data_IF_061711943021
#
_entry.id   IF_061711943021
#
_cell.length_a   1.000
_cell.length_b   1.000
_cell.length_c   1.000
_cell.angle_alpha   90.00
_cell.angle_beta   90.00
_cell.angle_gamma   90.00
#
_symmetry.space_group_name_H-M   'P 1'
#
loop_
_entity.id
_entity.type
_entity.pdbx_description
1 polymer ?
#
# COMPACT_ATOMS: atom_id res chain seq x y z
N UNK A 1 -8.52 1.39 -5.35
CA UNK A 1 -8.24 2.64 -4.92
C UNK A 1 -8.69 2.63 -3.35
N UNK A 2 -8.18 3.17 -2.46
CA UNK A 2 -8.89 3.50 -0.84
C UNK A 2 -10.40 4.43 -1.14
N UNK A 3 -11.16 4.69 0.01
CA UNK A 3 -12.28 5.75 -0.24
C UNK A 3 -11.79 7.10 0.21
N UNK A 4 -10.68 7.42 0.48
CA UNK A 4 -10.33 8.65 0.74
C UNK A 4 -11.04 9.85 0.37
N UNK A 5 -11.28 10.82 0.96
CA UNK A 5 -12.07 11.81 0.21
C UNK A 5 -11.97 12.52 -0.81
N UNK A 6 -10.25 12.68 -0.79
CA UNK A 6 -9.58 12.80 -1.86
C UNK A 6 -9.46 12.89 -3.09
N UNK A 7 -9.52 11.08 -2.82
CA UNK A 7 -9.89 10.70 -4.16
C UNK A 7 -11.25 10.15 -5.13
N UNK A 8 -12.19 11.37 -4.48
CA UNK A 8 -13.74 11.59 -4.97
C UNK A 8 -14.04 12.55 -4.62
N UNK A 9 -13.19 13.58 -5.37
CA UNK A 9 -13.35 15.19 -5.63
C UNK A 9 -13.83 15.03 -7.29
N UNK A 10 -14.49 16.50 -7.45
CA UNK A 10 -15.12 16.63 -8.63
C UNK A 10 -13.77 16.18 -9.99
N UNK A 11 -12.90 16.78 -9.55
CA UNK A 11 -11.53 17.32 -10.50
C UNK A 11 -10.94 15.77 -10.76
N UNK A 12 -11.10 14.90 -10.06
CA UNK A 12 -10.65 13.31 -10.52
C UNK A 12 -12.21 12.66 -11.55
N UNK A 13 -13.14 12.96 -10.88
CA UNK A 13 -14.53 12.65 -11.66
C UNK A 13 -14.45 13.12 -12.46
N UNK A 14 -14.20 13.88 -13.46
CA UNK A 14 -14.11 15.13 -14.45
C UNK A 14 -13.01 14.22 -15.32
N UNK A 15 -12.11 14.21 -14.97
CA UNK A 15 -10.49 13.02 -15.57
C UNK A 15 -10.93 12.00 -15.44
N UNK A 16 -12.00 11.01 -14.58
CA UNK A 16 -11.88 9.61 -14.68
C UNK A 16 -12.92 9.42 -16.39
N UNK A 17 -14.00 9.90 -16.05
CA UNK A 17 -14.92 10.34 -17.56
C UNK A 17 -14.21 10.65 -18.60
N UNK A 18 -13.53 11.75 -18.34
CA UNK A 18 -13.09 12.21 -19.86
C UNK A 18 -11.94 10.87 -20.78
N UNK A 19 -11.26 9.79 -19.64
CA UNK A 19 -10.29 9.12 -20.01
C UNK A 19 -10.97 7.62 -20.02
N UNK A 20 -12.08 7.20 -19.82
CA UNK A 20 -12.98 6.08 -19.81
C UNK A 20 -12.06 5.29 -18.82
N UNK A 21 -12.25 6.00 -17.35
CA UNK A 21 -11.71 5.06 -16.38
C UNK A 21 -12.92 5.05 -15.02
N UNK A 22 -12.69 3.72 -14.82
CA UNK A 22 -14.15 3.88 -13.82
C UNK A 22 -12.92 3.52 -12.51
N UNK A 23 -13.69 4.09 -11.52
CA UNK A 23 -13.22 4.69 -10.30
C UNK A 23 -13.56 3.48 -9.19
N UNK A 24 -13.04 2.20 -9.19
CA UNK A 24 -13.29 1.07 -7.77
C UNK A 24 -12.31 1.17 -6.62
N UNK A 25 -13.65 1.88 -5.94
CA UNK A 25 -13.13 2.16 -4.48
C UNK A 25 -12.86 0.82 -3.22
N UNK A 26 -11.95 0.83 -2.49
CA UNK A 26 -12.29 -0.26 -2.03
C UNK A 26 -12.84 -0.33 -0.09
N UNK A 27 -13.73 -0.97 0.54
CA UNK A 27 -14.55 -0.73 2.12
C UNK A 27 -13.42 0.31 2.17
N UNK A 28 -14.62 0.86 4.08
CA UNK A 28 -13.90 1.45 4.83
C UNK A 28 -12.90 0.65 5.73
N UNK A 29 -11.65 0.69 6.15
CA UNK A 29 -10.58 -0.03 6.70
C UNK A 29 -10.83 -1.71 6.27
N UNK A 30 -10.82 -1.56 4.87
CA UNK A 30 -10.34 -2.78 3.93
C UNK A 30 -9.13 -2.88 3.34
N UNK A 31 -7.70 -2.43 3.90
CA UNK A 31 -6.71 -2.16 3.75
C UNK A 31 -5.94 -3.26 3.08
N UNK A 32 -6.53 -4.51 3.20
CA UNK A 32 -6.35 -6.21 2.43
C UNK A 32 -7.12 -6.44 1.44
N UNK A 33 -8.10 -5.22 0.97
CA UNK A 33 -8.25 -5.42 -0.09
C UNK A 33 -7.48 -4.31 -1.41
N UNK A 34 -7.09 -4.15 -1.00
CA UNK A 34 -6.06 -2.77 -1.82
C UNK A 34 -4.95 -3.66 -2.23
N UNK A 35 -4.46 -3.43 -3.17
CA UNK A 35 -3.49 -4.58 -3.81
C UNK A 35 -1.53 -3.90 -3.73
N UNK A 36 -2.15 -2.44 -3.61
CA UNK A 36 -0.75 -1.86 -3.91
C UNK A 36 -0.14 -2.00 -2.18
N UNK A 37 -1.23 -2.22 -1.18
CA UNK A 37 -0.48 -2.24 0.18
C UNK A 37 0.41 -3.65 0.67
N UNK A 38 0.36 -4.45 -0.30
CA UNK A 38 1.17 -5.55 -0.07
C UNK A 38 2.77 -5.54 -0.65
N UNK A 39 2.92 -3.85 -1.31
CA UNK A 39 4.09 -3.84 -1.49
C UNK A 39 4.52 -3.27 -0.78
N UNK A 40 4.45 -2.19 0.19
CA UNK A 40 4.30 -1.16 1.15
C UNK A 40 5.99 -1.70 2.29
N UNK A 41 5.71 -2.83 2.76
CA UNK A 41 6.23 -3.49 3.53
C UNK A 41 8.03 -3.57 2.97
N UNK A 42 7.63 -4.01 2.36
CA UNK A 42 8.78 -4.53 1.59
C UNK A 42 10.08 -3.07 1.31
N UNK A 43 9.43 -2.21 0.56
CA UNK A 43 9.70 -0.59 0.12
C UNK A 43 9.75 -0.03 1.21
N UNK A 44 9.26 -0.18 2.39
CA UNK A 44 9.53 0.31 3.97
C UNK A 44 10.93 -0.23 4.11
N UNK A 45 10.95 -1.49 4.30
CA UNK A 45 12.07 -2.12 4.44
C UNK A 45 13.78 -1.75 3.95
N UNK A 46 13.42 -1.46 3.21
CA UNK A 46 14.86 -1.28 2.16
C UNK A 46 14.65 0.11 1.51
N UNK A 47 14.13 0.86 2.06
CA UNK A 47 14.05 2.41 1.66
C UNK A 47 13.92 3.42 3.03
N UNK A 48 13.73 3.02 3.69
CA UNK A 48 13.02 3.91 4.89
C UNK A 48 13.59 3.40 6.27
N UNK A 49 13.64 2.10 6.48
CA UNK A 49 14.07 1.29 7.80
C UNK A 49 15.83 1.65 7.92
N UNK A 50 16.07 2.35 9.20
CA UNK A 50 16.97 2.71 9.29
C UNK A 50 17.47 3.59 8.95
N UNK A 51 17.01 4.41 7.90
CA UNK A 51 17.60 5.52 7.11
C UNK A 51 17.52 7.16 8.19
N UNK A 52 18.33 7.88 7.93
CA UNK A 52 18.56 9.28 8.21
C UNK A 52 18.55 10.23 7.54
N UNK A 53 17.84 10.56 6.72
CA UNK A 53 17.89 11.47 5.32
C UNK A 53 18.19 12.78 6.05
N UNK A 54 19.14 12.98 5.60
CA UNK A 54 19.54 14.90 5.94
C UNK A 54 18.46 16.02 5.06
N UNK A 55 18.52 15.39 4.27
CA UNK A 55 17.19 16.33 3.18
C UNK A 55 15.86 15.27 2.24
N UNK A 56 15.38 16.00 2.19
CA UNK A 56 13.36 15.55 2.06
C UNK A 56 13.95 15.05 0.66
N UNK A 57 15.02 15.17 -0.25
CA UNK A 57 15.09 14.94 -1.54
C UNK A 57 16.01 13.59 -1.89
N UNK A 58 16.63 13.15 -0.96
CA UNK A 58 17.29 11.91 -0.71
C UNK A 58 16.13 11.13 -0.63
N UNK A 59 15.27 11.01 0.56
CA UNK A 59 14.03 9.71 -0.02
C UNK A 59 13.74 9.09 -0.98
N UNK A 60 12.89 10.65 -1.75
CA UNK A 60 12.34 9.72 -3.26
C UNK A 60 13.52 9.52 -4.19
N UNK A 61 14.79 9.85 -4.01
CA UNK A 61 15.85 9.53 -4.67
C UNK A 61 16.33 7.81 -5.00
N UNK A 62 16.54 7.78 -3.08
CA UNK A 62 16.35 6.01 -2.80
C UNK A 62 15.13 5.24 -2.97
N UNK A 63 13.97 5.89 -2.97
CA UNK A 63 12.89 5.20 -3.19
C UNK A 63 12.94 4.80 -5.00
N UNK A 64 13.09 5.70 -5.89
CA UNK A 64 13.11 5.26 -6.95
C UNK A 64 14.13 4.81 -7.62
N UNK A 65 15.44 4.61 -6.52
CA UNK A 65 16.72 3.64 -7.21
C UNK A 65 16.46 2.15 -6.64
N UNK A 66 15.44 2.14 -5.61
CA UNK A 66 15.23 0.75 -5.49
C UNK A 66 14.03 0.35 -6.31
N UNK A 67 12.89 1.39 -6.75
CA UNK A 67 12.24 0.35 -7.49
C UNK A 67 12.65 0.09 -8.96
N UNK A 68 13.31 0.84 -9.44
CA UNK A 68 14.23 0.54 -10.26
C UNK A 68 15.07 -0.63 -10.42
N UNK A 69 15.75 -0.88 -9.35
CA UNK A 69 16.46 -2.54 -9.19
C UNK A 69 15.80 -3.44 -8.81
N UNK A 70 14.32 -3.30 -8.16
CA UNK A 70 13.52 -4.27 -7.51
C UNK A 70 13.03 -4.72 -8.79
N UNK A 71 12.41 -3.97 -10.08
CA UNK A 71 11.74 -4.50 -11.16
C UNK A 71 12.82 -5.52 -12.21
N UNK A 72 14.42 -5.18 -11.81
CA UNK A 72 15.18 -5.71 -12.63
C UNK A 72 15.73 -7.23 -12.30
N UNK A 73 15.04 -7.16 -10.96
CA UNK A 73 15.55 -8.07 -10.01
C UNK A 73 14.63 -8.77 -8.76
N UNK A 74 13.11 -8.81 -9.83
CA UNK A 74 12.52 -9.49 -8.79
C UNK A 74 12.22 -10.99 -8.92
N UNK A 75 13.13 -11.58 -9.12
CA UNK A 75 13.83 -13.43 -7.89
C UNK A 75 14.29 -13.04 -7.21
N UNK A 76 14.53 -11.46 -6.61
CA UNK A 76 15.88 -11.85 -5.46
C UNK A 76 15.30 -11.99 -4.34
N UNK A 77 16.03 -12.86 -3.67
CA UNK A 77 15.20 -13.70 -2.62
C UNK A 77 14.85 -12.80 -1.13
N UNK A 78 15.75 -12.11 -0.86
CA UNK A 78 15.18 -11.03 0.24
C UNK A 78 13.52 -10.24 0.02
N UNK A 79 13.64 -9.87 -1.62
CA UNK A 79 12.35 -9.24 -1.61
C UNK A 79 11.18 -10.00 -2.01
N UNK A 80 11.61 -10.97 -2.21
CA UNK A 80 10.41 -12.41 -2.40
C UNK A 80 10.09 -12.60 -0.90
N UNK A 81 10.90 -12.54 0.51
CA UNK A 81 10.77 -12.69 1.65
C UNK A 81 9.83 -11.80 2.32
N UNK A 82 10.47 -10.42 2.18
CA UNK A 82 9.89 -9.20 2.54
C UNK A 82 8.87 -9.03 2.02
N UNK A 83 8.19 -9.21 0.72
CA UNK A 83 6.56 -8.89 -0.03
C UNK A 83 5.92 -10.35 0.52
N UNK A 84 6.33 -11.82 0.69
CA UNK A 84 5.39 -12.67 1.47
C UNK A 84 5.20 -11.83 2.70
N UNK A 85 5.91 -12.11 3.61
CA UNK A 85 5.54 -10.91 5.53
C UNK A 85 4.66 -10.07 4.98
N UNK A 86 5.08 -9.22 3.97
CA UNK A 86 3.78 -8.25 3.79
C UNK A 86 2.28 -8.86 3.18
N UNK A 87 2.53 -9.23 2.46
CA UNK A 87 1.13 -10.15 1.64
C UNK A 87 0.63 -10.97 3.43
N UNK A 88 1.09 -11.60 4.01
CA UNK A 88 0.65 -12.26 5.24
C UNK A 88 -0.25 -11.06 6.33
N UNK A 89 0.91 -9.90 6.27
CA UNK A 89 0.57 -9.08 7.49
C UNK A 89 -1.15 -8.35 6.65
N UNK A 90 -1.14 -8.06 5.89
CA UNK A 90 -1.89 -7.51 5.18
C UNK A 90 -3.12 -7.99 5.06
N UNK A 91 -3.51 -9.49 4.50
CA UNK A 91 -4.17 -10.32 4.65
C UNK A 91 -4.86 -10.52 5.79
N UNK A 92 -4.48 -10.57 6.96
CA UNK A 92 -4.75 -11.03 8.34
C UNK A 92 -5.12 -9.82 8.89
N UNK A 93 -5.55 -8.43 7.81
CA UNK A 93 -6.31 -7.73 8.60
C UNK A 93 -7.79 -7.80 8.42
N UNK A 94 -7.79 -8.51 7.35
CA UNK A 94 -9.37 -9.27 7.25
C UNK A 94 -10.54 -9.58 7.99
N UNK A 95 -10.02 -10.08 9.01
CA UNK A 95 -10.29 -10.68 10.18
C UNK A 95 -10.74 -9.23 11.59
N UNK A 96 -10.22 -8.22 11.41
CA UNK A 96 -10.05 -7.53 12.02
C UNK A 96 -11.33 -6.63 12.46
N UNK A 97 -12.18 -6.83 13.39
CA UNK A 97 -13.78 -5.62 13.65
C UNK A 97 -12.64 -4.30 13.93
N UNK A 98 -13.19 -3.41 13.53
CA UNK A 98 -12.99 -1.87 13.81
C UNK A 98 -14.08 -1.64 14.48
N UNK A 99 -14.55 -1.57 16.00
CA UNK A 99 -15.32 -1.53 16.23
C UNK A 99 -16.48 -2.04 16.77
N UNK A 100 -16.59 -3.31 17.12
CA UNK A 100 -17.55 -4.58 17.31
C UNK A 100 -17.57 -4.41 19.01
N UNK A 101 -18.78 -4.67 19.51
CA UNK A 101 -18.69 -5.22 21.05
C UNK A 101 -18.66 -6.32 21.02
N UNK A 102 -17.58 -6.53 22.33
CA UNK A 102 -17.30 -8.28 22.51
C UNK A 102 -18.37 -9.04 21.88
N UNK A 103 -18.27 -10.28 21.24
CA UNK A 103 -19.24 -11.45 21.31
C UNK A 103 -19.96 -11.28 23.42
N UNK A 104 -20.97 -11.37 23.04
CA UNK A 104 -21.24 -11.83 24.87
C UNK A 104 -20.91 -13.58 24.65
N UNK A 105 -20.25 -14.03 25.38
CA UNK A 105 -20.24 -15.36 25.47
C UNK A 105 -21.46 -15.72 25.97
N UNK A 106 -22.35 -16.95 25.15
CA UNK A 106 -23.44 -17.49 25.82
C UNK A 106 -23.17 -19.01 26.09
#
# INVERSE_FOLDING_TARGET
MDNLSAHKGETIRRWARKNRVELCFTPTYASWANPIAAHFGSLRQFTIANSNHHDQTVQPRGLHAYLRWRNRNVRHPNVLAALRKERARVRSEKSIRWGGRPALIA
#
